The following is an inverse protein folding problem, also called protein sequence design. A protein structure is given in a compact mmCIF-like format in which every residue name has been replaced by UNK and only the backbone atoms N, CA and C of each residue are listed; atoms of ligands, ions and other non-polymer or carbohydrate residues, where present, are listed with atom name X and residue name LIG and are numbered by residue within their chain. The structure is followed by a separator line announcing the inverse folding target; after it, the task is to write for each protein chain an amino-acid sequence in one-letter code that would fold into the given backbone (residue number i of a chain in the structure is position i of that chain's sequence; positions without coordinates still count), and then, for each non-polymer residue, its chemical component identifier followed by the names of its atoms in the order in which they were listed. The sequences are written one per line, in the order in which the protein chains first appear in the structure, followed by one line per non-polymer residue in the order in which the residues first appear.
data_IF_750287505536
#
_entry.id   IF_750287505536
#
_cell.length_a   1.000
_cell.length_b   1.000
_cell.length_c   1.000
_cell.angle_alpha   90.00
_cell.angle_beta   90.00
_cell.angle_gamma   90.00
#
_symmetry.space_group_name_H-M   'P 1'
#
loop_
_entity.id
_entity.type
_entity.pdbx_description
1 polymer ?
#
# COMPACT_ATOMS: atom_id res chain seq x y z
N UNK A 1 -13.49 -30.40 16.89
CA UNK A 1 -14.40 -30.14 15.53
C UNK A 1 -14.82 -28.61 15.94
N UNK A 2 -15.20 -28.04 17.30
CA UNK A 2 -15.99 -26.70 17.10
C UNK A 2 -14.97 -25.46 16.53
N UNK A 3 -13.83 -25.40 16.97
CA UNK A 3 -12.95 -24.76 16.55
C UNK A 3 -12.93 -24.55 15.26
N UNK A 4 -12.60 -25.63 14.22
CA UNK A 4 -12.77 -25.48 12.74
C UNK A 4 -14.31 -24.36 12.33
N UNK A 5 -15.32 -24.70 12.61
CA UNK A 5 -16.43 -24.25 12.25
C UNK A 5 -16.85 -22.86 13.08
N UNK A 6 -16.40 -22.05 14.59
CA UNK A 6 -16.17 -21.06 14.57
C UNK A 6 -15.00 -20.62 14.01
N UNK A 7 -14.23 -20.88 13.19
CA UNK A 7 -13.20 -20.49 12.84
C UNK A 7 -13.55 -20.13 10.91
N UNK A 8 -14.05 -20.57 10.66
CA UNK A 8 -14.92 -20.83 9.15
C UNK A 8 -16.03 -20.02 8.93
N UNK A 9 -16.59 -19.82 9.98
CA UNK A 9 -17.99 -18.54 10.46
C UNK A 9 -16.96 -17.36 10.70
N UNK A 10 -15.85 -17.35 10.97
CA UNK A 10 -15.04 -16.01 10.92
C UNK A 10 -14.89 -15.30 9.63
N UNK A 11 -14.16 -16.31 9.28
CA UNK A 11 -13.50 -16.07 7.62
C UNK A 11 -14.19 -15.82 6.53
N UNK A 12 -15.81 -16.50 6.38
CA UNK A 12 -16.81 -16.29 5.38
C UNK A 12 -17.25 -14.96 6.17
N UNK A 13 -17.55 -14.67 7.69
CA UNK A 13 -18.28 -13.52 7.97
C UNK A 13 -17.55 -12.47 7.45
N UNK A 14 -15.85 -12.35 7.58
CA UNK A 14 -14.84 -11.24 7.08
C UNK A 14 -15.03 -11.00 5.81
N UNK A 15 -14.99 -12.18 5.14
CA UNK A 15 -15.06 -12.03 3.06
C UNK A 15 -16.46 -11.19 2.97
N UNK A 16 -17.33 -12.17 4.02
CA UNK A 16 -18.94 -11.42 3.55
C UNK A 16 -19.02 -9.63 3.96
N UNK A 17 -18.36 -9.49 5.06
CA UNK A 17 -17.95 -7.88 4.92
C UNK A 17 -17.46 -6.98 4.53
N UNK A 18 -16.45 -7.50 3.60
CA UNK A 18 -15.59 -6.93 2.92
C UNK A 18 -15.81 -6.80 1.65
N UNK A 19 -16.64 -8.43 1.30
CA UNK A 19 -17.43 -7.93 -0.09
C UNK A 19 -18.83 -7.50 -0.05
N UNK A 20 -19.56 -6.92 0.71
CA UNK A 20 -20.17 -6.10 1.49
C UNK A 20 -20.12 -4.69 1.46
N UNK A 21 -18.58 -4.29 1.94
CA UNK A 21 -18.22 -3.14 1.98
C UNK A 21 -17.50 -2.85 0.77
N UNK A 22 -17.10 -3.28 0.06
CA UNK A 22 -16.34 -2.88 -1.49
C UNK A 22 -17.73 -2.81 -2.35
N UNK A 23 -18.90 -3.72 -2.36
CA UNK A 23 -20.08 -3.82 -2.98
C UNK A 23 -21.06 -2.11 -2.84
N UNK A 24 -20.81 -2.02 -1.44
CA UNK A 24 -21.05 -0.39 -0.82
C UNK A 24 -20.34 0.59 -1.37
N UNK A 25 -19.18 0.93 -1.17
CA UNK A 25 -18.43 1.84 -1.93
C UNK A 25 -18.47 1.40 -3.76
N UNK A 26 -18.84 0.09 -4.50
CA UNK A 26 -18.84 -0.12 -5.89
C UNK A 26 -19.98 0.99 -6.16
N UNK A 27 -21.27 0.67 -5.22
CA UNK A 27 -22.36 1.64 -5.37
C UNK A 27 -22.37 2.83 -5.09
N UNK A 28 -21.82 3.21 -4.10
CA UNK A 28 -21.90 4.81 -3.40
C UNK A 28 -20.97 5.92 -3.92
N UNK A 29 -19.71 5.35 -4.52
CA UNK A 29 -18.86 5.96 -5.04
C UNK A 29 -19.04 6.88 -6.38
N UNK A 30 -19.15 7.76 -6.23
CA UNK A 30 -19.30 9.30 -7.39
C UNK A 30 -18.06 8.85 -8.17
N UNK A 31 -18.77 8.71 -9.61
CA UNK A 31 -18.10 8.93 -11.06
C UNK A 31 -16.90 10.39 -10.83
N UNK A 32 -16.17 9.96 -11.02
CA UNK A 32 -14.40 11.43 -11.30
C UNK A 32 -15.24 11.70 -12.03
N UNK A 33 -16.12 13.18 -12.22
CA UNK A 33 -15.92 14.34 -13.08
C UNK A 33 -14.68 14.65 -13.86
N UNK A 34 -15.21 15.35 -14.80
CA UNK A 34 -13.96 15.60 -15.73
C UNK A 34 -13.00 16.86 -14.88
N UNK A 35 -13.50 17.62 -13.83
CA UNK A 35 -12.82 18.62 -13.29
C UNK A 35 -12.41 18.15 -11.66
N UNK A 36 -12.86 16.73 -11.47
CA UNK A 36 -12.64 15.79 -10.37
C UNK A 36 -11.38 15.97 -10.08
N UNK A 37 -10.16 16.52 -10.37
CA UNK A 37 -8.82 16.36 -9.60
C UNK A 37 -8.26 17.48 -10.04
N UNK A 38 -7.30 17.94 -9.22
CA UNK A 38 -6.27 18.40 -9.22
C UNK A 38 -5.15 17.83 -10.32
N UNK A 39 -5.29 18.19 -11.52
CA UNK A 39 -3.87 17.42 -12.00
C UNK A 39 -4.28 16.38 -13.06
N UNK A 40 -3.56 15.99 -13.91
CA UNK A 40 -3.13 15.42 -14.76
C UNK A 40 -3.71 13.59 -14.51
N UNK A 41 -4.01 13.30 -13.90
CA UNK A 41 -4.58 12.57 -13.51
C UNK A 41 -6.30 12.00 -13.16
N UNK A 42 -6.91 13.15 -12.91
CA UNK A 42 -7.80 13.48 -12.90
C UNK A 42 -8.76 12.98 -14.33
N UNK A 43 -8.12 13.98 -15.41
CA UNK A 43 -8.68 14.24 -16.17
C UNK A 43 -8.36 13.05 -17.24
N UNK A 44 -7.07 12.41 -17.11
CA UNK A 44 -6.41 11.54 -18.17
C UNK A 44 -7.46 9.89 -17.46
N UNK A 45 -7.80 9.62 -16.35
CA UNK A 45 -8.18 8.37 -15.81
C UNK A 45 -9.78 8.51 -16.65
N UNK A 46 -10.62 9.87 -16.33
CA UNK A 46 -11.91 10.19 -17.46
C UNK A 46 -11.58 9.75 -18.48
N UNK A 47 -10.48 10.07 -19.33
CA UNK A 47 -10.59 9.90 -20.78
C UNK A 47 -10.36 8.28 -21.08
N UNK A 48 -9.34 7.58 -20.20
CA UNK A 48 -9.66 5.97 -20.16
C UNK A 48 -10.94 5.37 -20.11
N UNK A 49 -11.57 6.32 -18.65
CA UNK A 49 -12.87 5.25 -18.40
C UNK A 49 -14.14 5.81 -20.03
N UNK A 50 -13.55 6.69 -20.31
CA UNK A 50 -14.60 7.40 -21.43
C UNK A 50 -14.25 6.47 -22.97
N UNK A 51 -13.31 5.81 -23.29
CA UNK A 51 -12.48 5.43 -24.27
C UNK A 51 -12.72 3.59 -23.96
N UNK A 52 -13.15 2.92 -22.94
CA UNK A 52 -13.52 2.02 -22.46
C UNK A 52 -14.97 1.41 -22.03
N UNK A 53 -16.18 2.56 -22.33
CA UNK A 53 -16.93 2.59 -22.02
C UNK A 53 -17.52 2.73 -23.51
N UNK A 54 -16.87 2.77 -24.81
CA UNK A 54 -17.27 3.18 -26.38
C UNK A 54 -17.96 4.91 -26.38
N UNK A 55 -17.16 5.79 -25.47
CA UNK A 55 -18.15 7.01 -25.18
C UNK A 55 -16.48 7.85 -25.31
N UNK A 56 -15.53 7.36 -26.18
CA UNK A 56 -14.39 8.41 -26.37
C UNK A 56 -14.35 9.31 -27.41
N UNK A 57 -15.59 9.27 -28.14
CA UNK A 57 -15.33 10.07 -29.35
C UNK A 57 -16.37 11.63 -28.88
N UNK A 58 -17.37 11.61 -28.15
CA UNK A 58 -18.27 12.42 -27.46
C UNK A 58 -17.43 14.09 -26.96
N UNK A 59 -15.78 13.57 -26.83
CA UNK A 59 -15.25 14.73 -26.04
C UNK A 59 -14.59 16.23 -26.78
N UNK A 60 -14.76 16.97 -25.82
CA UNK A 60 -14.49 18.48 -26.11
C UNK A 60 -12.66 18.43 -26.09
N UNK A 61 -12.56 19.35 -26.96
CA UNK A 61 -11.16 19.92 -27.41
C UNK A 61 -9.80 19.90 -26.89
N UNK A 62 -9.65 19.96 -25.56
CA UNK A 62 -8.85 19.27 -24.62
C UNK A 62 -8.61 17.49 -24.51
N UNK A 63 -9.04 17.11 -24.76
CA UNK A 63 -9.20 15.52 -24.85
C UNK A 63 -8.34 15.26 -26.53
N UNK A 64 -8.52 16.10 -27.69
CA UNK A 64 -7.60 15.77 -28.88
C UNK A 64 -5.92 15.70 -28.37
N UNK A 65 -5.43 16.56 -27.49
CA UNK A 65 -4.01 16.00 -27.20
C UNK A 65 -3.67 14.54 -26.94
N UNK A 66 -4.60 13.82 -26.43
CA UNK A 66 -4.41 12.19 -26.33
C UNK A 66 -4.93 11.81 -26.99
N UNK A 67 -5.74 12.02 -28.13
CA UNK A 67 -6.21 11.23 -29.61
C UNK A 67 -6.68 9.63 -29.15
N UNK A 68 -7.16 9.46 -28.27
CA UNK A 68 -7.50 7.13 -28.43
C UNK A 68 -8.99 7.44 -28.51
N UNK A 69 -9.10 7.18 -29.20
CA UNK A 69 -11.08 7.05 -29.66
C UNK A 69 -11.26 5.48 -29.41
N UNK A 70 -10.22 4.35 -29.31
CA UNK A 70 -10.70 3.33 -29.47
C UNK A 70 -9.72 2.39 -28.22
N UNK A 71 -10.14 1.19 -27.65
CA UNK A 71 -9.46 0.16 -27.06
C UNK A 71 -8.21 0.04 -27.41
N UNK A 72 -8.07 -0.29 -28.82
CA UNK A 72 -6.84 -0.40 -29.34
C UNK A 72 -5.54 0.39 -29.55
N UNK A 73 -6.21 1.59 -29.83
CA UNK A 73 -5.75 2.53 -29.58
C UNK A 73 -4.84 3.41 -28.48
N UNK A 74 -6.18 2.98 -27.60
CA UNK A 74 -5.13 3.20 -25.79
C UNK A 74 -4.63 1.75 -25.53
N UNK A 75 -4.45 0.55 -25.98
CA UNK A 75 -3.81 -0.03 -25.55
C UNK A 75 -2.42 -0.56 -25.99
N UNK A 76 -2.34 0.06 -27.42
CA UNK A 76 -1.34 0.51 -28.62
C UNK A 76 -0.41 1.25 -28.12
N UNK A 77 -0.90 2.53 -27.85
CA UNK A 77 -0.16 4.08 -27.54
C UNK A 77 -0.73 4.56 -26.24
N UNK A 78 -1.64 4.57 -25.81
CA UNK A 78 -1.48 5.18 -24.40
C UNK A 78 -1.36 4.38 -23.28
N UNK A 79 -0.52 5.90 -22.89
CA UNK A 79 0.09 5.17 -21.24
C UNK A 79 -0.82 5.28 -20.24
N UNK A 80 -0.93 4.59 -19.16
CA UNK A 80 0.32 3.62 -18.78
C UNK A 80 -0.13 2.07 -19.43
N UNK A 81 -0.73 2.10 -20.57
CA UNK A 81 -1.34 0.29 -20.79
C UNK A 81 -0.48 -0.30 -21.74
N UNK A 82 0.25 0.80 -22.62
CA UNK A 82 1.13 0.81 -23.73
C UNK A 82 2.39 -0.06 -22.82
N UNK A 83 2.42 0.36 -21.78
CA UNK A 83 3.52 -0.44 -20.47
C UNK A 83 3.74 -1.34 -19.79
N UNK A 84 2.51 -1.06 -19.66
CA UNK A 84 1.27 -2.11 -18.53
C UNK A 84 0.80 -3.28 -19.12
N UNK A 85 1.09 -4.43 -20.28
CA UNK A 85 0.66 -5.17 -21.14
C UNK A 85 -0.23 -6.10 -20.57
N UNK A 86 -0.12 -6.43 -19.11
CA UNK A 86 -0.24 -7.72 -18.83
C UNK A 86 -2.49 -7.47 -18.52
N UNK A 87 -2.74 -6.52 -17.51
CA UNK A 87 -4.33 -6.92 -17.77
C UNK A 87 -5.20 -6.57 -18.71
N UNK A 88 -4.63 -5.32 -19.55
CA UNK A 88 -4.81 -4.93 -21.08
C UNK A 88 -5.21 -6.72 -21.88
N UNK A 89 -3.73 -7.34 -21.89
CA UNK A 89 -3.87 -8.62 -22.75
C UNK A 89 -4.90 -9.71 -22.22
N UNK A 90 -4.87 -9.67 -20.87
CA UNK A 90 -5.71 -10.76 -19.87
C UNK A 90 -7.31 -10.13 -20.42
N UNK A 91 -7.97 -9.15 -20.15
CA UNK A 91 -8.84 -8.28 -20.62
C UNK A 91 -9.34 -8.59 -22.27
N UNK A 92 -8.50 -8.43 -22.90
CA UNK A 92 -8.47 -8.43 -24.36
C UNK A 92 -9.34 -9.82 -25.01
N UNK A 93 -8.72 -10.99 -23.74
CA UNK A 93 -9.34 -12.21 -23.99
C UNK A 93 -10.37 -12.91 -23.56
N UNK A 94 -10.80 -12.00 -22.81
CA UNK A 94 -12.14 -12.46 -21.92
C UNK A 94 -13.71 -12.20 -22.60
N UNK A 95 -14.04 -12.95 -22.76
CA UNK A 95 -15.49 -12.82 -23.87
C UNK A 95 -16.65 -11.89 -23.07
N UNK A 96 -16.51 -10.74 -22.59
CA UNK A 96 -17.32 -9.65 -22.06
C UNK A 96 -16.59 -8.08 -22.54
N UNK A 97 -17.50 -7.17 -22.16
CA UNK A 97 -17.00 -5.36 -21.75
C UNK A 97 -15.99 -5.81 -20.84
N UNK A 98 -15.09 -5.09 -22.36
CA UNK A 98 -13.85 -4.71 -21.40
C UNK A 98 -13.63 -3.74 -20.34
N UNK A 99 -14.25 -2.88 -19.98
CA UNK A 99 -14.54 -2.32 -18.86
C UNK A 99 -15.18 -3.36 -17.42
N UNK A 100 -15.96 -4.30 -17.68
CA UNK A 100 -16.21 -5.29 -16.73
C UNK A 100 -14.79 -6.71 -16.96
N UNK A 101 -14.25 -6.78 -17.72
CA UNK A 101 -12.85 -7.62 -17.91
C UNK A 101 -11.89 -6.92 -16.73
N UNK A 102 -11.52 -5.62 -16.58
CA UNK A 102 -10.83 -5.22 -16.65
C UNK A 102 -10.73 -5.00 -14.54
N UNK A 103 -12.43 -4.48 -14.25
CA UNK A 103 -12.98 -4.80 -13.31
C UNK A 103 -12.58 -6.30 -12.90
N UNK A 104 -13.08 -7.04 -12.95
CA UNK A 104 -13.13 -8.26 -12.62
C UNK A 104 -11.54 -8.54 -12.51
N UNK A 105 -10.71 -8.89 -13.51
CA UNK A 105 -9.75 -9.53 -13.23
C UNK A 105 -8.45 -8.28 -11.77
N UNK A 106 -9.21 -7.18 -11.94
CA UNK A 106 -8.51 -6.42 -10.48
C UNK A 106 -8.83 -6.95 -8.74
N UNK A 107 -10.35 -6.82 -9.14
CA UNK A 107 -11.01 -7.12 -8.30
C UNK A 107 -10.63 -8.57 -7.61
N UNK A 108 -10.44 -9.62 -8.83
CA UNK A 108 -10.26 -11.13 -8.53
C UNK A 108 -8.79 -10.76 -7.99
N UNK A 109 -7.66 -10.35 -8.29
CA UNK A 109 -6.57 -10.53 -8.17
C UNK A 109 -6.37 -10.10 -6.70
N UNK A 110 -6.89 -8.78 -5.92
CA UNK A 110 -6.88 -8.18 -5.15
C UNK A 110 -7.83 -9.35 -3.76
N UNK A 111 -8.84 -9.73 -4.28
CA UNK A 111 -9.16 -10.84 -3.32
C UNK A 111 -9.05 -11.92 -2.96
N UNK A 112 -8.02 -12.70 -4.16
CA UNK A 112 -7.17 -14.01 -3.98
C UNK A 112 -5.98 -13.30 -2.95
N UNK A 113 -5.43 -12.41 -3.13
CA UNK A 113 -4.51 -11.46 -2.10
C UNK A 113 -4.69 -11.27 -1.10
N UNK A 114 -5.83 -10.61 -0.52
CA UNK A 114 -6.32 -11.12 1.03
C UNK A 114 -6.39 -12.14 1.28
N UNK A 115 -7.20 -13.36 0.30
CA UNK A 115 -7.42 -14.35 0.77
C UNK A 115 -6.12 -14.95 1.03
N UNK A 116 -4.82 -15.28 -0.01
CA UNK A 116 -3.83 -15.62 0.48
C UNK A 116 -3.25 -15.23 1.71
N UNK A 117 -3.13 -13.93 2.10
CA UNK A 117 -2.77 -13.36 3.46
C UNK A 117 -3.52 -13.75 4.77
N UNK A 118 -4.79 -13.85 4.73
CA UNK A 118 -5.34 -14.63 5.85
C UNK A 118 -4.63 -16.15 5.57
N UNK A 119 -4.73 -16.79 5.10
CA UNK A 119 -4.27 -18.43 4.73
C UNK A 119 -2.98 -18.60 5.75
N UNK A 120 -1.91 -17.75 5.28
CA UNK A 120 -0.74 -17.12 5.81
C UNK A 120 -0.86 -17.10 7.39
N UNK A 121 -1.48 -16.44 8.02
CA UNK A 121 -1.99 -15.93 9.37
C UNK A 121 -3.30 -16.55 10.13
N UNK A 122 -3.12 -18.20 9.37
CA UNK A 122 -4.79 -18.54 9.83
C UNK A 122 -5.00 -18.38 11.49
N UNK A 123 -3.58 -18.67 12.22
CA UNK A 123 -3.66 -18.51 13.88
C UNK A 123 -3.76 -17.46 14.76
N UNK A 124 -3.78 -16.20 13.42
CA UNK A 124 -4.48 -14.76 14.03
C UNK A 124 -5.22 -14.29 13.91
N UNK A 125 -6.40 -14.93 13.26
CA UNK A 125 -7.76 -14.47 12.20
C UNK A 125 -8.06 -13.51 12.37
N UNK A 126 -8.31 -12.99 13.87
CA UNK A 126 -8.88 -11.68 14.27
C UNK A 126 -8.19 -10.51 14.05
N UNK A 127 -6.37 -10.37 14.02
CA UNK A 127 -5.61 -9.74 13.44
C UNK A 127 -5.94 -9.07 11.75
N UNK A 128 -6.09 -10.80 11.48
CA UNK A 128 -5.84 -10.36 10.22
C UNK A 128 -7.18 -9.51 9.38
N UNK A 129 -8.15 -9.89 10.16
CA UNK A 129 -9.42 -9.13 9.82
C UNK A 129 -9.19 -7.91 9.91
N UNK A 130 -8.93 -7.86 11.39
CA UNK A 130 -8.73 -6.04 11.41
C UNK A 130 -7.81 -5.36 10.82
N UNK A 131 -6.82 -5.70 10.52
CA UNK A 131 -5.74 -5.00 9.44
C UNK A 131 -6.19 -5.38 8.11
N UNK A 132 -7.11 -6.65 7.40
CA UNK A 132 -7.67 -6.44 6.30
C UNK A 132 -8.94 -4.89 6.12
N UNK A 133 -9.62 -5.04 7.30
CA UNK A 133 -10.31 -3.64 7.64
C UNK A 133 -9.52 -2.79 7.95
N UNK A 134 -8.35 -2.31 8.24
CA UNK A 134 -7.48 -1.26 8.23
C UNK A 134 -7.03 -0.64 6.71
N UNK A 135 -6.77 -2.39 5.91
CA UNK A 135 -6.53 -1.33 4.79
C UNK A 135 -7.82 -0.74 4.20
N UNK A 136 -8.91 -2.03 3.91
CA UNK A 136 -10.23 -1.31 3.18
C UNK A 136 -10.69 0.21 4.16
N UNK A 137 -10.27 0.80 5.05
CA UNK A 137 -11.00 1.76 5.55
C UNK A 137 -10.11 3.10 4.98
N UNK A 138 -8.12 2.87 4.87
CA UNK A 138 -7.75 3.37 4.43
C UNK A 138 -8.40 4.27 2.65
N UNK A 139 -8.27 5.44 2.80
CA UNK A 139 -9.10 5.91 1.38
C UNK A 139 -8.88 5.95 0.13
N UNK A 140 -7.36 5.45 -0.11
CA UNK A 140 -6.55 5.32 -1.12
C UNK A 140 -7.05 3.70 -1.92
N UNK A 141 -7.74 2.87 -0.94
CA UNK A 141 -7.24 1.86 -1.61
C UNK A 141 -8.91 1.02 -2.16
N UNK A 142 -9.49 1.54 -1.15
CA UNK A 142 -11.41 1.41 -1.91
C UNK A 142 -11.35 2.24 -3.21
N UNK A 143 -10.59 2.89 -3.50
CA UNK A 143 -10.90 4.12 -4.12
C UNK A 143 -10.66 2.89 -5.49
N UNK A 144 -9.60 2.70 -5.47
CA UNK A 144 -8.53 1.89 -6.38
C UNK A 144 -9.28 0.36 -6.52
N UNK A 145 -9.93 -0.27 -5.98
CA UNK A 145 -10.42 -1.22 -6.25
C UNK A 145 -12.13 -0.58 -6.68
N UNK A 146 -12.75 0.30 -6.91
CA UNK A 146 -13.99 0.80 -7.21
C UNK A 146 -14.26 0.99 -8.56
N UNK A 147 -15.22 0.36 -9.23
CA UNK A 147 -15.34 0.48 -10.54
C UNK A 147 -15.55 1.50 -11.10
N UNK A 148 -15.54 3.11 -10.33
CA UNK A 148 -15.53 4.17 -10.55
C UNK A 148 -14.73 5.18 -10.79
N UNK A 149 -12.81 4.19 -10.45
CA UNK A 149 -11.73 4.63 -10.78
C UNK A 149 -11.28 3.32 -12.06
N UNK A 150 -11.49 4.24 -13.06
CA UNK A 150 -11.92 3.29 -14.06
C UNK A 150 -10.52 2.44 -14.45
N UNK A 151 -9.62 1.45 -14.48
CA UNK A 151 -8.71 0.91 -15.69
C UNK A 151 -7.03 1.25 -14.40
N UNK A 152 -7.28 0.70 -13.30
CA UNK A 152 -6.35 0.41 -12.00
C UNK A 152 -5.73 -0.62 -12.89
N UNK A 153 -3.91 -1.00 -12.39
CA UNK A 153 -3.14 -2.32 -12.53
C UNK A 153 -3.29 -2.76 -11.04
N UNK A 154 -3.70 -1.86 -9.99
CA UNK A 154 -3.07 -1.94 -8.13
C UNK A 154 -3.46 -3.28 -7.69
N UNK A 155 -4.72 -4.10 -8.42
CA UNK A 155 -5.25 -5.24 -7.66
C UNK A 155 -4.14 -6.11 -8.06
N UNK A 156 -3.55 -6.36 -9.28
CA UNK A 156 -2.51 -7.09 -9.67
C UNK A 156 -1.28 -7.01 -8.62
N UNK A 157 -1.24 -5.63 -8.76
CA UNK A 157 0.14 -5.00 -7.69
C UNK A 157 -0.14 -5.94 -6.06
N UNK A 158 -0.95 -5.32 -5.58
CA UNK A 158 -1.15 -6.11 -4.13
C UNK A 158 -1.59 -7.67 -4.37
N UNK A 159 -2.07 -8.52 -5.69
CA UNK A 159 -1.72 -10.20 -5.57
C UNK A 159 0.08 -10.26 -5.36
N UNK A 160 0.98 -9.53 -6.29
CA UNK A 160 2.32 -9.64 -6.04
C UNK A 160 2.65 -9.62 -4.41
N UNK A 161 2.37 -8.24 -3.97
CA UNK A 161 2.71 -7.87 -2.53
C UNK A 161 2.50 -9.32 -1.68
N UNK A 162 1.33 -9.33 -1.86
CA UNK A 162 0.64 -10.99 -0.63
C UNK A 162 1.58 -11.76 -1.00
N UNK A 163 1.72 -12.29 -2.64
CA UNK A 163 2.46 -13.61 -2.92
C UNK A 163 4.07 -13.81 -2.50
N UNK A 164 4.79 -12.01 -2.43
CA UNK A 164 6.19 -12.08 -1.63
C UNK A 164 5.88 -11.95 -0.33
N UNK A 165 5.04 -11.44 0.45
CA UNK A 165 4.69 -11.54 1.89
C UNK A 165 4.29 -13.27 2.07
N UNK A 166 3.70 -13.94 1.58
CA UNK A 166 3.65 -16.00 1.37
C UNK A 166 4.97 -16.21 1.29
N UNK A 167 5.97 -15.82 0.28
CA UNK A 167 7.20 -16.82 -0.06
C UNK A 167 7.99 -15.64 0.61
N UNK A 168 8.04 -14.76 1.39
CA UNK A 168 9.16 -14.23 1.35
C UNK A 168 10.64 -14.79 1.61
N UNK A 169 10.49 -16.16 2.52
CA UNK A 169 11.79 -16.64 2.47
C UNK A 169 12.01 -17.82 1.63
N UNK A 170 11.59 -17.79 0.36
CA UNK A 170 12.02 -18.58 -0.83
C UNK A 170 12.47 -17.20 -2.04
N UNK A 171 13.70 -16.90 -1.95
CA UNK A 171 14.10 -16.12 -2.98
C UNK A 171 14.42 -16.40 -4.22
N UNK A 172 14.45 -17.54 -4.44
CA UNK A 172 13.77 -17.92 -5.97
C UNK A 172 12.49 -18.24 -6.49
N UNK A 173 11.43 -18.18 -5.65
CA UNK A 173 9.70 -17.83 -6.13
C UNK A 173 9.44 -16.20 -6.30
N UNK A 174 10.31 -15.76 -5.14
CA UNK A 174 10.52 -13.89 -5.04
C UNK A 174 10.98 -13.96 -6.52
N UNK A 175 12.24 -13.94 -7.18
CA UNK A 175 12.80 -13.70 -8.43
C UNK A 175 11.78 -14.11 -9.20
N UNK A 176 11.42 -15.43 -9.34
CA UNK A 176 9.77 -15.73 -10.48
C UNK A 176 9.18 -14.42 -10.53
N UNK A 177 8.24 -14.69 -9.08
CA UNK A 177 7.11 -13.47 -9.21
C UNK A 177 7.55 -12.47 -10.02
N UNK A 178 8.94 -11.94 -9.87
CA UNK A 178 9.15 -10.63 -10.05
C UNK A 178 9.37 -10.60 -11.20
N UNK A 179 9.85 -11.53 -12.07
CA UNK A 179 9.13 -11.69 -13.88
C UNK A 179 7.94 -11.75 -14.43
N UNK A 180 7.41 -12.72 -13.43
CA UNK A 180 6.02 -12.88 -13.76
C UNK A 180 5.09 -11.59 -13.56
N UNK A 181 5.48 -10.61 -12.71
CA UNK A 181 4.30 -9.68 -12.35
C UNK A 181 5.08 -8.47 -13.31
N UNK A 182 5.99 -8.74 -13.67
CA UNK A 182 6.88 -7.18 -14.88
C UNK A 182 5.63 -6.78 -15.45
N UNK A 183 5.08 -7.57 -16.69
CA UNK A 183 4.08 -7.57 -17.19
C UNK A 183 2.73 -6.52 -16.94
N UNK A 184 2.65 -6.10 -16.02
CA UNK A 184 1.45 -5.73 -14.99
C UNK A 184 1.99 -4.70 -14.43
N UNK A 185 2.91 -4.46 -13.75
CA UNK A 185 3.39 -3.11 -13.38
C UNK A 185 4.65 -3.41 -13.32
N UNK A 186 5.73 -2.21 -13.61
CA UNK A 186 7.20 -2.02 -13.73
C UNK A 186 7.74 -1.39 -12.01
N UNK A 187 6.81 -1.43 -11.39
CA UNK A 187 7.49 -1.32 -9.83
C UNK A 187 7.93 -2.72 -9.10
N UNK A 188 7.25 -3.89 -9.71
CA UNK A 188 7.37 -5.06 -8.92
C UNK A 188 8.81 -5.48 -9.13
N UNK A 189 9.87 -4.91 -9.99
CA UNK A 189 11.35 -5.26 -10.60
C UNK A 189 12.28 -4.20 -9.23
N UNK A 190 11.38 -2.59 -8.77
CA UNK A 190 11.77 -2.54 -7.68
C UNK A 190 11.79 -3.14 -6.86
N UNK A 191 10.67 -3.43 -6.46
CA UNK A 191 10.39 -4.06 -4.89
C UNK A 191 11.05 -5.37 -4.75
N UNK A 192 11.34 -5.94 -6.18
CA UNK A 192 11.97 -7.23 -6.32
C UNK A 192 13.71 -6.72 -5.74
N UNK A 193 14.20 -5.97 -6.60
CA UNK A 193 15.41 -5.41 -6.34
C UNK A 193 15.42 -4.84 -4.64
N UNK A 194 14.58 -4.30 -4.19
CA UNK A 194 14.81 -3.41 -2.65
C UNK A 194 14.86 -4.90 -1.46
N UNK A 195 14.25 -5.68 -2.26
CA UNK A 195 13.71 -7.54 -1.03
C UNK A 195 15.17 -8.19 -1.18
N UNK A 196 16.18 -7.91 -2.56
CA UNK A 196 17.48 -8.66 -2.65
C UNK A 196 18.32 -7.92 -1.84
N UNK A 197 18.38 -6.61 -1.62
CA UNK A 197 19.46 -5.71 -1.52
C UNK A 197 19.50 -6.49 0.06
N UNK A 198 17.75 -6.19 0.78
CA UNK A 198 17.46 -6.15 2.35
C UNK A 198 17.54 -7.89 2.49
N UNK A 199 18.14 -8.70 1.64
CA UNK A 199 18.74 -10.11 2.09
C UNK A 199 20.05 -9.75 2.11
N UNK A 200 20.71 -9.10 0.83
CA UNK A 200 21.93 -8.95 0.68
C UNK A 200 22.74 -8.31 1.91
N UNK A 201 22.15 -7.28 2.72
CA UNK A 201 22.62 -6.51 3.64
C UNK A 201 22.50 -7.57 4.57
N UNK A 202 21.30 -7.97 5.42
CA UNK A 202 21.17 -9.11 6.26
C UNK A 202 22.49 -10.37 6.13
N UNK A 203 22.53 -10.99 4.70
CA UNK A 203 23.28 -11.99 4.97
C UNK A 203 25.00 -11.56 5.25
N UNK A 204 25.32 -10.46 4.65
CA UNK A 204 26.61 -9.42 5.28
C UNK A 204 26.64 -9.64 6.56
N UNK A 205 25.71 -8.62 7.40
CA UNK A 205 25.67 -9.08 8.88
C UNK A 205 25.96 -10.08 9.47
N UNK A 206 25.18 -10.91 8.58
CA UNK A 206 25.71 -12.63 9.30
C UNK A 206 26.55 -12.96 8.93
N UNK A 207 27.38 -12.72 8.05
CA UNK A 207 28.84 -12.99 7.33
C UNK A 207 28.40 -14.39 6.63
N UNK A 208 27.43 -14.43 6.20
CA UNK A 208 27.07 -15.74 5.12
C UNK A 208 27.62 -15.50 3.64
N UNK A 209 27.89 -16.97 2.85
CA UNK A 209 28.81 -16.98 1.75
C UNK A 209 27.59 -16.46 0.50
N UNK A 210 26.31 -16.37 0.59
CA UNK A 210 25.50 -16.13 -0.80
C UNK A 210 25.62 -14.66 -1.24
N UNK A 211 26.57 -13.67 -0.97
CA UNK A 211 26.33 -12.58 -1.50
C UNK A 211 26.61 -12.41 -3.07
N UNK A 212 27.19 -13.34 -3.58
CA UNK A 212 27.84 -13.18 -5.49
C UNK A 212 26.53 -13.71 -6.09
N UNK A 213 25.73 -14.58 -5.49
CA UNK A 213 24.61 -15.39 -5.76
C UNK A 213 23.30 -13.82 -5.84
N UNK A 214 22.95 -13.15 -4.98
CA UNK A 214 22.36 -12.10 -4.28
C UNK A 214 22.68 -10.49 -5.64
N UNK A 215 23.73 -10.76 -6.03
CA UNK A 215 24.41 -9.46 -6.43
C UNK A 215 23.89 -10.00 -8.01
N UNK A 216 24.34 -11.28 -8.48
CA UNK A 216 23.85 -11.67 -9.56
C UNK A 216 22.19 -12.05 -9.44
N UNK A 217 21.12 -12.11 -8.58
CA UNK A 217 20.20 -11.59 -9.00
C UNK A 217 19.62 -10.19 -9.31
N UNK A 218 19.87 -9.51 -8.85
CA UNK A 218 20.15 -7.87 -8.42
C UNK A 218 20.39 -7.43 -10.01
N UNK A 219 21.34 -7.90 -10.73
CA UNK A 219 22.03 -7.48 -12.00
C UNK A 219 20.80 -8.59 -13.22
N UNK A 220 20.19 -9.37 -12.74
CA UNK A 220 19.55 -10.16 -13.56
C UNK A 220 18.24 -9.71 -13.88
N UNK A 221 17.85 -9.08 -12.53
CA UNK A 221 16.28 -8.24 -12.42
C UNK A 221 16.69 -6.89 -13.78
N UNK A 222 17.78 -6.36 -12.92
CA UNK A 222 17.95 -5.19 -14.26
C UNK A 222 17.89 -5.37 -15.20
N UNK A 223 18.72 -6.44 -16.24
CA UNK A 223 18.61 -6.85 -17.55
C UNK A 223 17.57 -7.18 -17.94
N UNK A 224 16.74 -8.18 -17.35
CA UNK A 224 15.40 -8.27 -17.51
C UNK A 224 14.60 -7.10 -17.63
N UNK A 225 14.59 -6.47 -16.89
CA UNK A 225 13.53 -4.96 -16.75
C UNK A 225 14.16 -4.10 -18.09
N UNK A 226 15.37 -3.75 -18.34
CA UNK A 226 15.74 -2.98 -19.56
C UNK A 226 15.20 -3.83 -21.08
N UNK A 227 15.29 -5.53 -20.94
CA UNK A 227 15.24 -6.17 -22.19
C UNK A 227 13.61 -6.28 -22.53
N UNK A 228 12.90 -6.31 -21.34
CA UNK A 228 11.20 -5.64 -21.24
C UNK A 228 11.33 -4.78 -21.60
N UNK A 229 11.87 -3.28 -21.33
CA UNK A 229 11.19 -2.00 -21.83
C UNK A 229 11.57 -2.15 -23.68
N UNK A 230 13.03 -2.61 -23.76
CA UNK A 230 13.25 -2.73 -25.10
C UNK A 230 12.11 -3.55 -25.95
N UNK A 231 11.49 -4.53 -25.42
CA UNK A 231 10.06 -5.67 -26.47
C UNK A 231 9.42 -4.64 -26.12
N UNK A 232 8.87 -3.75 -25.33
CA UNK A 232 7.94 -2.94 -25.73
C UNK A 232 7.93 -1.62 -26.35
N UNK A 233 9.09 -1.08 -26.76
CA UNK A 233 9.65 0.04 -27.45
C UNK A 233 9.74 -0.83 -28.78
N UNK A 234 9.58 -1.87 -29.22
CA UNK A 234 9.83 -2.69 -30.44
C UNK A 234 8.28 -2.90 -30.99
N UNK A 235 7.35 -3.52 -30.20
CA UNK A 235 5.91 -3.73 -30.43
C UNK A 235 4.88 -3.00 -30.40
N UNK A 236 5.36 -2.09 -29.37
CA UNK A 236 4.24 -0.86 -28.77
C UNK A 236 4.57 1.04 -29.22
N UNK A 237 5.82 0.55 -29.78
CA UNK A 237 6.76 1.80 -29.62
C UNK A 237 5.83 2.89 -29.17
N UNK A 238 6.48 2.35 -27.84
CA UNK A 238 6.75 2.87 -26.37
C UNK A 238 7.90 3.70 -26.52
N UNK A 239 7.72 4.95 -25.95
CA UNK A 239 9.03 6.00 -25.98
C UNK A 239 9.48 5.52 -24.97
N UNK A 240 11.00 5.22 -25.19
CA UNK A 240 12.01 4.92 -23.77
C UNK A 240 12.26 5.73 -22.88
N UNK A 241 11.70 6.95 -23.19
CA UNK A 241 12.54 8.28 -22.25
C UNK A 241 12.41 8.38 -21.08
N UNK A 242 13.71 8.46 -20.30
CA UNK A 242 13.48 7.79 -18.50
C UNK A 242 12.94 9.18 -17.87
N UNK A 243 11.84 9.70 -18.02
CA UNK A 243 11.64 10.74 -17.25
C UNK A 243 11.50 10.04 -15.29
N UNK A 244 11.40 8.97 -15.43
CA UNK A 244 11.29 8.45 -13.97
C UNK A 244 12.34 8.70 -13.26
N UNK A 245 13.90 8.89 -13.61
CA UNK A 245 15.12 9.18 -12.85
C UNK A 245 15.18 10.66 -12.74
N UNK A 246 15.03 11.33 -13.99
CA UNK A 246 14.77 12.76 -13.85
C UNK A 246 14.09 13.25 -13.26
N UNK A 247 12.25 12.53 -12.91
CA UNK A 247 11.62 12.89 -12.34
C UNK A 247 11.44 12.71 -10.80
N UNK A 248 12.55 12.02 -10.42
CA UNK A 248 12.92 11.47 -8.41
C UNK A 248 13.88 12.99 -9.02
N UNK A 249 14.57 12.87 -9.19
CA UNK A 249 15.52 14.21 -9.24
C UNK A 249 14.74 15.79 -9.11
N UNK A 250 14.15 15.71 -9.86
CA UNK A 250 13.42 16.57 -9.72
C UNK A 250 12.17 17.08 -8.92
N UNK A 251 12.06 15.85 -8.24
CA UNK A 251 11.03 16.10 -6.59
C UNK A 251 12.00 16.19 -5.46
N UNK A 252 12.93 15.38 -6.05
CA UNK A 252 14.01 15.89 -5.08
C UNK A 252 14.33 17.50 -4.63
N UNK A 253 15.08 18.12 -5.58
CA UNK A 253 14.75 19.62 -6.00
C UNK A 253 13.79 20.28 -5.57
N UNK A 254 12.67 20.38 -5.61
CA UNK A 254 11.74 20.61 -5.58
C UNK A 254 11.11 20.58 -3.62
N UNK A 255 10.94 19.49 -3.43
CA UNK A 255 10.83 18.75 -2.18
C UNK A 255 11.83 18.85 -0.73
N UNK A 256 13.23 18.82 -1.25
CA UNK A 256 14.03 18.95 -0.20
C UNK A 256 13.92 20.02 0.82
N UNK A 257 14.21 21.34 0.19
CA UNK A 257 14.41 22.80 0.97
C UNK A 257 12.96 23.08 1.07
N UNK A 258 11.59 22.28 0.95
CA UNK A 258 9.88 22.85 1.45
C UNK A 258 9.38 22.23 2.75
N UNK A 259 9.74 22.83 3.71
CA UNK A 259 9.34 22.43 5.18
C UNK A 259 7.52 21.94 4.69
N UNK A 260 6.38 22.49 4.17
CA UNK A 260 5.67 22.44 3.94
C UNK A 260 5.25 20.53 3.23
N UNK A 261 6.69 20.48 2.44
CA UNK A 261 6.37 19.14 1.67
C UNK A 261 7.02 18.12 2.87
N UNK A 262 7.35 18.25 3.88
CA UNK A 262 7.76 17.53 5.31
C UNK A 262 6.99 17.19 6.32
N UNK A 263 6.45 18.80 6.57
CA UNK A 263 4.59 18.17 6.82
C UNK A 263 3.68 17.96 6.59
N UNK A 264 3.28 17.63 5.39
CA UNK A 264 2.41 16.48 4.34
C UNK A 264 3.46 15.62 4.60
N UNK A 265 4.58 14.82 4.17
CA UNK A 265 4.77 13.81 4.62
C UNK A 265 4.59 13.10 5.78
N UNK A 266 5.04 13.97 7.32
CA UNK A 266 4.53 13.52 8.48
C UNK A 266 2.98 12.63 8.25
N UNK A 267 2.19 13.86 7.96
CA UNK A 267 0.61 13.33 8.11
C UNK A 267 0.55 12.26 7.10
N UNK A 268 1.17 11.95 6.07
CA UNK A 268 0.18 10.98 5.02
C UNK A 268 1.06 9.56 5.88
N UNK A 269 2.31 10.20 6.52
CA UNK A 269 3.08 8.67 7.31
C UNK A 269 2.01 8.12 8.20
N UNK A 270 1.57 9.34 9.23
CA UNK A 270 1.07 8.58 10.49
C UNK A 270 -1.16 8.41 9.97
N UNK A 271 -1.44 8.92 8.31
CA UNK A 271 -2.74 8.58 8.27
C UNK A 271 -2.34 7.55 7.30
N UNK A 272 -1.24 6.96 6.87
CA UNK A 272 -1.10 5.07 6.82
C UNK A 272 -0.74 4.23 7.94
N UNK A 273 -0.25 4.61 8.20
CA UNK A 273 0.85 3.52 9.31
C UNK A 273 -0.07 3.87 10.97
N UNK A 274 -0.71 5.07 11.49
CA UNK A 274 -0.99 5.23 12.48
C UNK A 274 -0.20 4.75 13.76
N UNK A 275 -0.60 4.14 15.04
CA UNK A 275 0.06 3.91 15.99
C UNK A 275 0.50 2.47 15.82
N UNK A 276 0.45 1.47 14.41
CA UNK A 276 0.95 0.24 14.05
C UNK A 276 2.41 0.64 13.92
N UNK A 277 3.21 1.66 13.28
CA UNK A 277 4.38 1.67 13.13
C UNK A 277 5.18 2.12 14.82
N UNK A 278 4.19 2.67 15.77
CA UNK A 278 4.76 3.01 16.90
C UNK A 278 4.94 1.33 17.72
N UNK A 279 4.06 0.67 17.70
CA UNK A 279 3.70 -0.19 18.19
C UNK A 279 5.06 -1.27 17.74
N UNK A 280 5.46 -1.59 16.09
CA UNK A 280 6.15 -1.79 15.50
C UNK A 280 7.74 -1.67 16.10
N UNK A 281 7.73 0.03 15.94
CA UNK A 281 9.07 0.30 16.83
C UNK A 281 9.26 -0.36 18.13
N UNK A 282 8.37 0.08 19.02
CA UNK A 282 8.41 -0.36 20.63
C UNK A 282 8.80 -2.00 20.72
N UNK A 283 7.95 -2.62 19.33
CA UNK A 283 8.54 -3.97 19.55
C UNK A 283 10.19 -4.81 18.61
N UNK A 284 10.65 -3.66 18.15
CA UNK A 284 11.75 -4.26 17.75
C UNK A 284 12.43 -3.79 18.75
N UNK A 285 12.84 -2.68 19.20
CA UNK A 285 13.37 -2.07 20.33
C UNK A 285 13.70 -2.69 21.52
N UNK A 286 12.23 -4.07 22.06
CA UNK A 286 11.83 -4.53 23.31
C UNK A 286 13.57 -5.75 22.72
N UNK A 287 12.79 -6.10 21.30
CA UNK A 287 13.50 -7.66 20.69
C UNK A 287 15.01 -7.45 20.57
N UNK A 288 15.58 -6.01 20.30
CA UNK A 288 17.06 -5.95 19.75
C UNK A 288 17.28 -6.00 18.17
N UNK A 289 16.38 -6.79 17.89
CA UNK A 289 16.47 -7.67 16.23
C UNK A 289 16.21 -6.99 15.28
N UNK A 290 16.85 -6.55 14.73
CA UNK A 290 16.67 -5.68 12.86
C UNK A 290 16.63 -6.95 11.86
N UNK A 291 15.13 -7.15 11.74
CA UNK A 291 14.62 -8.02 10.74
C UNK A 291 14.82 -8.16 8.85
N UNK A 292 15.12 -8.85 8.28
CA UNK A 292 15.47 -8.65 7.21
C UNK A 292 13.95 -7.86 6.34
N UNK A 293 13.18 -8.12 7.17
CA UNK A 293 11.62 -6.86 6.75
C UNK A 293 11.63 -5.91 7.11
N UNK A 294 12.00 -5.71 8.23
CA UNK A 294 12.92 -4.19 8.74
C UNK A 294 13.43 -3.29 8.05
N UNK A 295 14.39 -4.14 7.21
CA UNK A 295 15.47 -3.55 6.30
C UNK A 295 14.78 -3.41 4.87
N UNK A 296 13.88 -4.18 4.80
CA UNK A 296 12.98 -3.87 3.52
C UNK A 296 12.03 -2.56 3.33
N UNK A 297 11.22 -3.07 4.73
CA UNK A 297 10.43 -1.74 4.41
C UNK A 297 11.08 -0.18 5.36
N UNK A 298 11.99 -0.22 5.36
CA UNK A 298 13.16 1.19 6.02
C UNK A 298 13.90 1.54 4.72
N UNK A 299 14.16 0.38 3.77
CA UNK A 299 14.61 0.78 2.03
C UNK A 299 13.43 0.99 1.15
N UNK A 300 12.47 0.38 1.41
CA UNK A 300 11.38 0.93 0.08
C UNK A 300 11.29 1.90 0.84
N UNK A 301 10.77 2.21 1.72
CA UNK A 301 9.76 4.10 2.44
C UNK A 301 10.27 4.88 1.68
N UNK A 302 11.92 5.43 1.73
CA UNK A 302 12.50 6.67 1.08
C UNK A 302 12.07 6.61 -0.22
N UNK A 303 12.87 5.89 -0.72
CA UNK A 303 12.56 5.22 -2.47
C UNK A 303 11.48 5.56 -3.02
N UNK A 304 10.31 5.09 -2.41
CA UNK A 304 8.74 5.29 -2.92
C UNK A 304 8.45 6.39 -2.42
N UNK A 305 9.15 7.30 -1.66
CA UNK A 305 8.19 8.65 -1.04
C UNK A 305 8.42 9.70 -2.09
N UNK A 306 10.09 9.35 -2.20
CA UNK A 306 10.56 10.40 -3.87
C UNK A 306 10.34 10.02 -4.94
N UNK A 307 9.82 8.91 -4.93
CA UNK A 307 9.13 8.44 -6.40
C UNK A 307 8.21 9.57 -7.58
N UNK A 308 7.46 10.22 -6.44
CA UNK A 308 5.88 11.08 -7.24
C UNK A 308 5.16 12.13 -6.04
N UNK A 309 4.23 12.55 -6.70
CA UNK A 309 3.14 13.01 -5.94
C UNK A 309 2.01 12.46 -5.07
N UNK A 310 2.13 11.27 -5.11
CA UNK A 310 0.93 10.44 -4.30
C UNK A 310 1.85 9.55 -3.08
N UNK A 311 2.25 10.39 -2.33
CA UNK A 311 3.10 9.82 -1.43
C UNK A 311 2.12 8.69 -0.01
N UNK A 312 0.82 9.10 0.11
CA UNK A 312 -0.23 8.23 0.98
C UNK A 312 -0.34 6.97 0.11
N UNK A 313 -0.70 6.95 -1.01
CA UNK A 313 -0.83 5.78 -2.37
C UNK A 313 0.47 4.89 -1.87
N UNK A 314 1.78 5.49 -2.12
CA UNK A 314 2.73 5.02 -2.25
C UNK A 314 3.19 4.10 -0.70
N UNK A 315 3.00 5.13 0.27
CA UNK A 315 3.16 4.08 1.57
C UNK A 315 1.97 3.08 2.34
N UNK A 316 0.82 2.75 0.97
CA UNK A 316 -0.16 1.96 1.22
C UNK A 316 0.21 0.90 0.56
N UNK A 317 1.41 0.27 -0.36
CA UNK A 317 1.98 -0.97 -0.71
C UNK A 317 3.23 -1.30 0.17
N UNK A 318 3.63 -0.28 1.25
CA UNK A 318 4.34 -0.80 2.42
C UNK A 318 3.39 -1.20 3.49
N UNK A 319 2.41 -1.18 4.36
CA UNK A 319 1.48 -1.85 5.00
C UNK A 319 1.30 -2.99 5.35
N UNK A 320 1.18 -3.98 4.26
CA UNK A 320 1.27 -5.13 4.20
C UNK A 320 2.38 -5.83 4.77
N UNK A 321 3.77 -5.37 4.50
CA UNK A 321 4.64 -5.65 4.88
C UNK A 321 4.84 -5.74 6.41
N UNK A 322 4.37 -4.16 6.65
CA UNK A 322 4.21 -4.07 8.26
C UNK A 322 3.95 -4.44 9.41
N UNK A 323 2.20 -4.95 8.29
CA UNK A 323 1.65 -6.09 9.47
C UNK A 323 1.87 -7.45 9.03
N UNK A 324 2.75 -7.86 8.08
CA UNK A 324 3.14 -9.44 8.50
C UNK A 324 4.23 -9.07 9.30
N UNK A 325 5.03 -8.57 9.31
CA UNK A 325 6.36 -8.14 10.70
C UNK A 325 5.72 -8.20 11.95
N UNK A 326 4.60 -7.50 12.14
CA UNK A 326 3.77 -7.50 13.59
C UNK A 326 3.35 -8.96 13.74
N UNK A 327 2.69 -9.42 13.11
CA UNK A 327 2.02 -10.65 13.35
C UNK A 327 3.13 -12.01 12.89
N UNK A 328 4.17 -11.89 12.79
CA UNK A 328 5.69 -12.53 13.21
C UNK A 328 5.83 -12.74 14.34
N UNK A 329 5.45 -11.17 15.27
CA UNK A 329 6.15 -11.11 16.72
C UNK A 329 5.38 -12.44 17.83
N UNK A 330 6.31 -12.50 18.67
CA UNK A 330 5.08 -13.34 19.92
C UNK A 330 4.59 -12.36 20.38
N UNK A 331 3.85 -11.98 20.52
CA UNK A 331 2.54 -11.29 20.86
C UNK A 331 1.94 -11.96 22.23
N UNK A 332 1.63 -11.07 23.10
CA UNK A 332 1.15 -11.29 24.57
C UNK A 332 -0.12 -10.93 24.37
N UNK A 333 -1.56 -11.42 25.11
CA UNK A 333 -2.91 -11.05 25.44
C UNK A 333 -2.64 -9.10 25.58
N UNK A 334 -2.15 -8.89 26.38
CA UNK A 334 -2.03 -7.49 26.28
C UNK A 334 -1.83 -6.34 25.04
N UNK A 335 -0.39 -7.20 24.14
CA UNK A 335 0.07 -6.46 22.75
C UNK A 335 -1.01 -6.67 21.62
N UNK A 336 -2.22 -7.83 21.88
CA UNK A 336 -3.14 -7.97 20.94
C UNK A 336 -4.13 -6.39 21.30
N UNK A 337 -4.41 -6.34 22.54
CA UNK A 337 -5.31 -5.42 23.38
C UNK A 337 -4.80 -4.00 22.79
N UNK A 338 -3.39 -3.92 22.74
CA UNK A 338 -2.78 -2.60 22.35
C UNK A 338 -3.35 -2.21 20.90
N UNK A 339 -3.02 -3.42 20.17
CA UNK A 339 -2.94 -3.39 18.01
C UNK A 339 -4.47 -3.10 18.18
N UNK A 340 -5.86 -3.26 18.74
CA UNK A 340 -6.67 -3.20 18.67
C UNK A 340 -7.34 -1.84 19.47
N UNK A 341 -6.59 -1.60 20.09
CA UNK A 341 -6.67 -0.24 20.60
C UNK A 341 -6.14 1.03 19.96
N UNK A 342 -4.60 0.52 19.00
CA UNK A 342 -4.43 1.52 18.00
C UNK A 342 -5.63 1.86 17.11
N UNK A 343 -5.96 0.36 16.54
CA UNK A 343 -6.66 0.35 15.25
C UNK A 343 -7.81 1.54 15.50
N UNK A 344 -8.75 1.54 16.73
CA UNK A 344 -9.97 1.99 17.10
C UNK A 344 -9.43 3.92 17.44
N UNK A 345 -8.29 4.02 17.67
CA UNK A 345 -8.02 5.21 18.28
C UNK A 345 -7.89 6.03 17.01
N UNK A 346 -7.00 5.47 15.65
CA UNK A 346 -6.46 6.01 14.47
C UNK A 346 -7.91 5.66 13.79
N UNK A 347 -8.50 5.31 14.04
CA UNK A 347 -10.10 4.93 13.01
C UNK A 347 -10.36 6.04 12.27
N UNK A 348 -10.70 7.42 13.36
CA UNK A 348 -11.23 8.82 13.64
C UNK A 348 -10.70 9.18 12.19
N UNK A 349 -8.82 9.01 12.28
CA UNK A 349 -8.47 9.95 11.30
C UNK A 349 -8.62 9.58 9.42
N UNK A 350 -9.23 8.13 9.15
CA UNK A 350 -9.66 7.89 8.40
C UNK A 350 -11.01 8.54 7.94
N UNK A 351 -11.89 9.01 8.23
CA UNK A 351 -12.89 9.27 8.44
C UNK A 351 -13.39 11.21 8.31
N UNK A 352 -12.70 11.94 9.18
CA UNK A 352 -13.36 13.04 9.35
C UNK A 352 -13.39 13.90 8.26
N UNK A 353 -13.11 13.35 7.44
CA UNK A 353 -12.71 14.73 5.87
C UNK A 353 -14.48 14.18 4.73
N UNK A 354 -14.46 12.92 4.86
CA UNK A 354 -15.80 11.77 3.91
C UNK A 354 -16.93 12.65 4.13
N UNK A 355 -17.34 13.45 5.37
CA UNK A 355 -18.40 14.70 5.55
C UNK A 355 -18.55 16.08 4.87
N UNK A 356 -17.13 16.42 5.44
CA UNK A 356 -17.03 17.83 5.33
C UNK A 356 -17.16 18.03 3.30
N UNK A 357 -16.49 17.04 2.45
CA UNK A 357 -16.71 16.93 1.32
C UNK A 357 -17.87 16.91 0.84
N UNK A 358 -18.98 16.62 1.47
CA UNK A 358 -20.33 16.49 0.86
C UNK A 358 -21.09 17.91 1.39
N UNK A 359 -20.69 18.69 1.75
CA UNK A 359 -21.09 20.14 2.40
C UNK A 359 -20.91 21.55 1.90
N UNK A 360 -19.83 21.58 1.41
CA UNK A 360 -19.37 22.90 1.00
C UNK A 360 -18.46 23.03 -0.30
N UNK A 361 -19.63 23.80 -1.42
CA UNK A 361 -19.34 23.90 -2.82
C UNK A 361 -19.95 22.69 -3.93
N UNK A 362 -21.08 22.45 -4.38
CA UNK A 362 -21.36 22.33 -5.17
C UNK A 362 -20.17 22.39 -7.06
N UNK A 363 -18.99 23.17 -6.92
CA UNK A 363 -18.35 22.48 -7.79
C UNK A 363 -17.18 21.38 -7.31
N UNK A 364 -18.36 20.22 -7.31
CA UNK A 364 -18.12 18.93 -6.69
C UNK A 364 -16.84 18.26 -7.82
N UNK A 365 -15.63 17.98 -7.40
CA UNK A 365 -14.59 17.75 -7.78
C UNK A 365 -13.96 17.13 -7.17
N UNK A 366 -13.16 17.72 -6.20
CA UNK A 366 -11.72 17.25 -5.64
C UNK A 366 -11.83 16.20 -4.83
N UNK A 367 -12.67 15.36 -4.24
CA UNK A 367 -12.78 14.11 -3.13
C UNK A 367 -12.47 13.40 -3.76
N UNK A 368 -11.32 13.26 -4.56
CA UNK A 368 -9.99 11.74 -4.64
C UNK A 368 -8.60 13.01 -4.20
N UNK A 369 -8.71 13.93 -3.79
CA UNK A 369 -7.27 14.58 -3.54
C UNK A 369 -7.29 15.00 -2.64
N UNK A 370 -8.79 15.30 -2.42
CA UNK A 370 -8.71 16.10 -0.43
C UNK A 370 -8.78 15.29 0.71
N UNK A 371 -9.53 13.19 0.13
CA UNK A 371 -8.53 12.61 0.90
C UNK A 371 -7.15 12.32 1.79
N UNK A 372 -6.41 13.33 0.78
CA UNK A 372 -5.07 12.63 0.59
C UNK A 372 -4.24 14.26 1.62
N UNK A 373 -3.42 14.00 2.60
CA UNK A 373 -2.50 14.99 3.23
C UNK A 373 -1.65 15.54 2.64
N UNK A 374 -1.34 14.94 1.28
CA UNK A 374 -0.24 15.77 0.45
C UNK A 374 -0.85 17.15 -0.23
N UNK A 375 -2.23 17.13 -0.32
CA UNK A 375 -2.89 18.17 -1.15
C UNK A 375 -3.93 19.06 -0.64
N UNK A 376 -3.72 18.71 1.01
CA UNK A 376 -4.16 19.17 2.08
C UNK A 376 -3.77 20.81 2.10
N UNK A 377 -4.79 21.14 2.83
CA UNK A 377 -3.94 22.66 3.13
C UNK A 377 -2.80 22.25 4.37
N UNK A 378 -2.25 23.36 4.58
CA UNK A 378 -0.87 22.85 5.48
C UNK A 378 -1.70 22.35 7.17
N UNK A 379 -2.80 23.85 7.17
CA UNK A 379 -3.43 23.65 8.48
C UNK A 379 -4.25 22.10 8.82
N UNK A 380 -4.59 21.82 8.26
CA UNK A 380 -5.46 19.88 8.35
C UNK A 380 -3.97 18.76 8.45
N UNK A 381 -3.13 19.22 7.83
CA UNK A 381 -2.08 18.40 7.75
C UNK A 381 -1.13 18.60 9.14
N UNK A 382 -1.22 19.71 9.72
CA UNK A 382 -0.90 20.16 11.51
C UNK A 382 -2.01 19.36 12.21
N UNK A 383 -3.66 19.24 11.78
CA UNK A 383 -4.20 18.69 12.85
C UNK A 383 -4.18 17.19 12.98
N UNK A 384 -3.73 16.91 11.79
CA UNK A 384 -3.68 14.99 11.52
C UNK A 384 -1.74 14.75 12.27
N UNK A 385 -1.01 15.49 12.50
CA UNK A 385 0.39 15.28 13.36
C UNK A 385 -0.22 15.47 14.63
N UNK A 386 -1.12 16.34 15.16
CA UNK A 386 -1.19 16.61 16.53
C UNK A 386 -1.65 15.89 17.06
N UNK A 387 -2.97 15.53 16.31
CA UNK A 387 -4.00 14.55 16.99
C UNK A 387 -3.26 13.17 17.27
N UNK A 388 -2.56 12.51 16.59
CA UNK A 388 -1.18 11.41 16.10
C UNK A 388 -0.16 11.41 17.26
N UNK A 389 0.33 12.77 17.18
CA UNK A 389 0.81 13.03 18.82
C UNK A 389 0.50 12.87 19.88
N UNK A 390 -1.16 13.33 20.11
CA UNK A 390 -1.72 13.31 21.66
C UNK A 390 -2.19 11.56 21.60
N UNK A 391 -2.64 11.43 20.60
CA UNK A 391 -2.86 9.54 20.43
C UNK A 391 -1.89 8.93 20.72
N UNK A 392 -0.15 9.21 20.46
CA UNK A 392 0.91 8.39 21.03
C UNK A 392 1.38 8.61 22.40
N UNK A 393 0.93 9.77 22.68
CA UNK A 393 1.29 10.18 24.41
C UNK A 393 0.56 9.44 24.84
N UNK A 394 -0.85 9.35 24.44
CA UNK A 394 -1.87 8.92 25.40
C UNK A 394 -1.48 7.34 25.18
N UNK A 395 -0.64 6.98 23.83
CA UNK A 395 -0.55 5.14 24.34
C UNK A 395 0.80 5.27 24.66
N UNK A 396 1.65 6.10 25.35
CA UNK A 396 3.25 6.07 25.59
C UNK A 396 2.84 6.11 27.04
N UNK A 397 1.68 7.05 27.88
CA UNK A 397 1.54 7.37 28.77
C UNK A 397 1.14 6.25 29.80
N UNK A 398 -0.21 5.15 29.14
CA UNK A 398 -0.70 3.49 29.77
C UNK A 398 0.65 2.98 29.72
N UNK A 399 1.55 2.94 28.86
CA UNK A 399 2.52 2.17 29.14
C UNK A 399 3.56 2.58 29.89
N UNK A 400 4.06 3.45 30.22
CA UNK A 400 4.83 4.17 31.10
C UNK A 400 4.51 3.85 32.62
N UNK A 401 3.33 4.14 33.04
CA UNK A 401 3.08 4.14 33.88
C UNK A 401 2.99 2.66 34.31
N UNK A 402 2.63 1.55 33.43
CA UNK A 402 2.39 0.13 33.69
C UNK A 402 4.09 -0.40 33.55
N UNK A 403 5.31 0.23 33.30
CA UNK A 403 6.11 -0.41 33.37
C UNK A 403 7.06 0.44 34.76
N UNK A 404 6.82 1.41 35.19
CA UNK A 404 7.14 2.10 36.73
C UNK A 404 6.74 1.09 37.69
N UNK A 405 5.39 0.92 37.51
CA UNK A 405 4.36 0.18 38.63
C UNK A 405 5.06 -1.35 38.76
N UNK A 406 5.41 -2.34 37.43
CA UNK A 406 6.28 -3.27 37.82
C UNK A 406 7.71 -3.37 37.72
N UNK A 407 7.98 -2.34 37.33
CA UNK A 407 9.57 -2.04 38.08
C UNK A 407 9.76 -1.96 39.40
N UNK A 408 8.48 -1.00 40.21
CA UNK A 408 8.62 -1.04 41.66
C UNK A 408 7.74 -1.94 42.57
N UNK A 409 7.14 -2.93 41.75
CA UNK A 409 7.02 -4.30 42.47
C UNK A 409 7.98 -5.50 42.42
N UNK A 410 9.12 -5.13 41.25
CA UNK A 410 10.05 -6.05 41.60
C UNK A 410 11.17 -5.64 42.55
N UNK A 411 11.33 -4.22 42.24
CA UNK A 411 12.29 -3.44 42.79
C UNK A 411 11.74 -3.83 45.04
N UNK A 412 10.56 -3.78 45.19
CA UNK A 412 9.92 -4.30 46.44
C UNK A 412 9.81 -5.70 46.65
N UNK A 413 9.65 -6.52 45.53
CA UNK A 413 9.92 -8.31 45.74
C UNK A 413 11.39 -8.69 46.12
N UNK A 414 12.47 -7.80 45.53
CA UNK A 414 14.06 -7.82 45.94
C UNK A 414 14.27 -7.07 46.95
N UNK A 415 13.78 -5.88 47.33
CA UNK A 415 14.07 -5.51 49.05
C UNK A 415 13.39 -6.72 50.28
N UNK A 416 12.87 -7.15 50.16
CA UNK A 416 11.77 -7.81 50.94
C UNK A 416 12.45 -9.18 50.95
N UNK A 417 13.19 -9.84 50.04
CA UNK A 417 14.00 -11.04 50.32
C UNK A 417 15.25 -10.78 50.62
N UNK A 418 16.06 -9.82 50.72
CA UNK A 418 17.08 -9.32 51.55
C UNK A 418 17.00 -8.56 53.30
N UNK A 419 16.06 -8.90 53.40
CA UNK A 419 15.26 -8.58 55.16
C UNK A 419 15.01 -9.49 55.73
N UNK A 420 15.22 -11.02 55.07
CA UNK A 420 14.68 -12.03 55.92
C UNK A 420 16.05 -12.48 56.62
N UNK A 421 16.59 -13.09 57.62
CA UNK A 421 17.46 -13.32 58.52
C UNK A 421 17.50 -14.74 58.05
N UNK A 422 18.90 -15.27 57.97
CA UNK A 422 18.81 -17.01 57.55
C UNK A 422 19.10 -17.39 59.13
#
# INVERSE_FOLDING_TARGET
MRINYFFKKHIIFTLLVIILYAIFIFFHQQRIQKNAGLGWDGVFYNSIYEVFKGEGGQTDKILQDFNYNTYDEMFNKGEPFNQRIGVPYLASILKMDKFLAFSVINLSAFFIGIFLFINKWKSKIFLVIIFTFYLMLTPQIPFRFSLFYPISVEGVLFLFLFLVIVFYDKPNVILFLTILFLPFKEGCVLIGIVYFISLLINNIAKRKFNIILLLFKITFLVIIYFFYKKILQYYFNVELESHGIKTIFFWINQNIYNPIFYIRLIACFFVVFSGFSIFYLKKIAENRIITQKFLFIFILTPILVFSGSDITRILCIILPFLFDDILDLNLSNQDYLWLLFCFLLFLPLKFPFLNLEFSDNQNIGEGFFLTQPEYLKVRYNLYYIIYSMIMILILYSSVFNKYIINNDKILRLTKNKSSMPE
#
